data_IF_442690384366
#
_entry.id   IF_442690384366
#
_cell.length_a   1.000
_cell.length_b   1.000
_cell.length_c   1.000
_cell.angle_alpha   90.00
_cell.angle_beta   90.00
_cell.angle_gamma   90.00
#
_symmetry.space_group_name_H-M   'P 1'
#
loop_
_entity.id
_entity.type
_entity.pdbx_description
1 polymer ?
#
# COMPACT_ATOMS: atom_id res chain seq x y z
N UNK A 1 -14.65 -15.20 -7.65
CA UNK A 1 -13.59 -14.78 -8.12
C UNK A 1 -11.90 -14.94 -6.77
N UNK A 2 -11.51 -15.97 -7.19
CA UNK A 2 -10.20 -15.08 -5.55
C UNK A 2 -10.03 -13.93 -5.55
N UNK A 3 -9.91 -13.26 -4.55
CA UNK A 3 -9.51 -12.09 -3.62
C UNK A 3 -8.12 -11.69 -4.33
N UNK A 4 -7.49 -12.57 -4.84
CA UNK A 4 -5.72 -11.70 -5.56
C UNK A 4 -6.19 -11.69 -7.00
N UNK A 5 -7.13 -12.07 -7.52
CA UNK A 5 -7.53 -12.12 -9.10
C UNK A 5 -8.03 -10.90 -9.11
N UNK A 6 -9.27 -10.37 -8.07
CA UNK A 6 -9.70 -9.13 -8.61
C UNK A 6 -9.18 -8.00 -7.98
N UNK A 7 -7.85 -8.25 -7.28
CA UNK A 7 -7.11 -7.09 -6.31
C UNK A 7 -5.51 -7.33 -7.73
N UNK A 8 -5.90 -8.16 -8.43
CA UNK A 8 -4.22 -8.20 -9.42
C UNK A 8 -4.66 -8.38 -10.73
N UNK A 9 -5.72 -8.74 -11.57
CA UNK A 9 -6.11 -9.18 -12.46
C UNK A 9 -5.60 -7.62 -13.29
N UNK A 10 -6.04 -8.58 -14.62
CA UNK A 10 -5.42 -7.27 -15.69
C UNK A 10 -6.41 -6.04 -16.03
N UNK A 11 -5.80 -5.27 -15.61
CA UNK A 11 -6.44 -3.87 -15.80
C UNK A 11 -6.51 -3.69 -17.08
N UNK A 12 -7.59 -2.71 -17.34
CA UNK A 12 -8.00 -1.95 -18.57
C UNK A 12 -6.91 -1.32 -19.23
N UNK A 13 -6.10 -1.76 -19.81
CA UNK A 13 -4.77 -0.93 -19.99
C UNK A 13 -4.52 0.99 -20.20
N UNK A 14 -6.31 0.98 -19.91
CA UNK A 14 -6.08 2.63 -21.14
C UNK A 14 -6.24 3.22 -19.54
N UNK A 15 -6.44 3.37 -18.62
CA UNK A 15 -5.94 4.25 -17.13
C UNK A 15 -4.46 4.15 -16.69
N UNK A 16 -3.61 2.97 -16.42
CA UNK A 16 -2.39 2.90 -16.25
C UNK A 16 -1.62 4.13 -15.80
N UNK A 17 -0.99 5.02 -14.82
CA UNK A 17 0.35 5.97 -15.46
C UNK A 17 0.98 5.11 -14.40
N UNK A 18 2.21 5.73 -15.59
CA UNK A 18 3.55 4.97 -15.15
C UNK A 18 4.49 5.90 -14.83
N UNK A 19 5.58 5.51 -13.97
CA UNK A 19 6.55 7.14 -13.83
C UNK A 19 7.65 6.17 -13.35
N UNK A 20 8.97 6.87 -14.14
CA UNK A 20 10.47 6.60 -13.80
C UNK A 20 11.14 7.52 -12.59
N UNK A 21 10.88 7.25 -11.21
CA UNK A 21 11.69 8.37 -10.65
C UNK A 21 13.03 8.38 -10.87
N UNK A 22 14.12 9.14 -10.64
CA UNK A 22 15.08 8.92 -10.07
C UNK A 22 15.37 8.77 -8.65
N UNK A 23 16.07 8.08 -8.24
CA UNK A 23 16.93 7.88 -6.56
C UNK A 23 16.69 9.16 -5.26
N UNK A 24 15.75 9.72 -5.40
CA UNK A 24 15.73 11.04 -4.98
C UNK A 24 14.25 11.50 -3.86
N UNK A 25 14.47 11.53 -2.97
CA UNK A 25 12.85 11.56 -2.34
C UNK A 25 12.33 12.83 -2.36
N UNK A 26 12.57 14.00 -2.98
CA UNK A 26 12.01 15.54 -3.71
C UNK A 26 11.19 14.67 -4.48
N UNK A 27 11.90 13.97 -6.08
CA UNK A 27 10.55 12.83 -6.99
C UNK A 27 9.54 12.23 -6.16
N UNK A 28 10.45 11.59 -4.97
CA UNK A 28 9.31 10.85 -4.20
C UNK A 28 8.21 11.40 -4.21
N UNK A 29 8.28 12.53 -3.28
CA UNK A 29 7.78 13.64 -2.66
C UNK A 29 6.42 14.07 -3.48
N UNK A 30 6.90 14.45 -4.32
CA UNK A 30 5.82 15.07 -5.81
C UNK A 30 4.78 14.36 -6.14
N UNK A 31 5.64 12.72 -6.55
CA UNK A 31 4.82 11.96 -7.51
C UNK A 31 3.59 10.96 -5.58
N UNK A 32 4.05 11.16 -4.29
CA UNK A 32 2.91 10.87 -3.15
C UNK A 32 1.93 11.68 -3.06
N UNK A 33 2.47 13.04 -3.41
CA UNK A 33 1.23 14.14 -3.62
C UNK A 33 0.21 14.20 -5.11
N UNK A 34 1.13 13.64 -5.86
CA UNK A 34 -0.12 13.63 -7.09
C UNK A 34 -1.03 12.35 -7.34
N UNK A 35 -0.32 11.58 -6.46
CA UNK A 35 -0.83 10.20 -6.54
C UNK A 35 -2.36 10.64 -5.32
N UNK A 36 -2.01 11.21 -4.12
CA UNK A 36 -3.41 11.23 -3.63
C UNK A 36 -4.42 12.36 -3.69
N UNK A 37 -3.74 13.46 -4.55
CA UNK A 37 -5.09 14.55 -5.25
C UNK A 37 -5.22 13.41 -6.33
N UNK A 38 -4.75 12.58 -6.69
CA UNK A 38 -5.71 11.82 -7.73
C UNK A 38 -6.78 10.82 -6.88
N UNK A 39 -6.41 10.01 -6.14
CA UNK A 39 -7.52 9.74 -5.22
C UNK A 39 -8.64 10.66 -4.55
N UNK A 40 -8.26 11.06 -3.91
CA UNK A 40 -9.45 12.26 -4.07
C UNK A 40 -10.09 13.03 -4.56
N UNK A 41 -9.49 13.07 -5.81
CA UNK A 41 -10.88 13.39 -7.25
C UNK A 41 -11.58 12.05 -7.51
N UNK A 42 -10.85 11.03 -7.32
CA UNK A 42 -11.63 9.48 -7.30
C UNK A 42 -12.86 9.47 -6.48
N UNK A 43 -13.22 9.91 -5.62
CA UNK A 43 -13.94 10.24 -3.83
C UNK A 43 -13.44 9.02 -3.24
N UNK A 44 -12.30 8.55 -3.24
CA UNK A 44 -12.17 7.44 -2.42
C UNK A 44 -12.17 8.53 -0.92
N UNK A 45 -13.00 7.68 0.26
CA UNK A 45 -13.55 8.06 1.22
C UNK A 45 -12.38 8.55 1.80
N UNK A 46 -11.87 9.24 2.64
CA UNK A 46 -10.87 9.90 3.53
C UNK A 46 -10.97 9.36 4.67
N UNK A 47 -11.12 7.79 4.94
CA UNK A 47 -10.45 7.15 6.05
C UNK A 47 -8.73 7.28 5.93
N UNK A 48 -8.85 8.46 6.43
CA UNK A 48 -7.46 9.60 6.93
C UNK A 48 -6.67 9.65 5.77
N UNK A 49 -6.20 10.53 5.01
CA UNK A 49 -5.62 10.85 4.41
C UNK A 49 -3.99 11.17 4.36
N UNK A 50 -3.91 11.32 5.90
CA UNK A 50 -2.70 11.40 6.77
C UNK A 50 -1.88 9.88 6.71
N UNK A 51 -2.61 8.96 6.91
CA UNK A 51 -2.40 7.67 7.18
C UNK A 51 -2.06 7.41 5.33
N UNK A 52 -3.15 7.52 4.51
CA UNK A 52 -2.61 7.12 3.08
C UNK A 52 -1.56 7.74 2.77
N UNK A 53 -0.84 9.31 3.23
CA UNK A 53 -0.23 10.17 2.70
C UNK A 53 1.51 9.17 3.35
N UNK A 54 1.37 8.85 4.65
CA UNK A 54 2.26 8.33 5.18
C UNK A 54 2.41 6.93 4.99
N UNK A 55 1.57 5.90 4.64
CA UNK A 55 2.09 4.86 4.23
C UNK A 55 2.72 4.82 2.37
N UNK A 56 2.02 5.51 2.01
CA UNK A 56 2.66 6.17 0.26
C UNK A 56 4.16 6.30 0.35
N UNK A 57 4.34 7.11 1.55
CA UNK A 57 6.05 7.96 1.85
C UNK A 57 6.51 6.48 2.08
N UNK A 58 6.37 5.98 2.89
CA UNK A 58 6.88 4.75 3.54
C UNK A 58 7.37 3.57 2.61
N UNK A 59 6.46 3.41 1.89
CA UNK A 59 6.65 2.69 0.42
C UNK A 59 7.69 2.94 -0.72
N UNK A 60 7.55 4.47 -0.82
CA UNK A 60 8.18 5.01 -1.41
C UNK A 60 10.09 5.46 -1.13
N UNK A 61 9.76 5.66 0.03
CA UNK A 61 11.06 5.84 1.19
C UNK A 61 12.41 4.22 1.08
N UNK A 62 10.88 3.15 1.86
CA UNK A 62 12.30 2.26 1.47
C UNK A 62 12.26 1.58 0.24
N UNK A 63 11.44 1.71 -1.11
CA UNK A 63 12.38 1.72 -2.53
C UNK A 63 13.41 2.28 -2.46
N UNK A 64 13.53 3.49 -2.42
CA UNK A 64 14.75 4.50 -2.68
C UNK A 64 15.78 4.39 -1.40
N UNK A 65 15.64 4.15 -0.19
CA UNK A 65 16.77 3.82 0.83
C UNK A 65 16.79 2.97 1.07
N UNK A 66 16.28 1.74 1.30
CA UNK A 66 16.51 -0.03 1.39
C UNK A 66 16.78 -0.55 0.32
N UNK A 67 16.20 -0.10 -0.95
CA UNK A 67 15.91 -0.58 -1.95
C UNK A 67 17.29 -0.37 -2.93
N UNK A 68 17.43 0.94 -3.30
CA UNK A 68 17.82 1.31 -4.43
C UNK A 68 19.45 1.64 -3.48
N UNK A 69 19.25 2.04 -2.52
CA UNK A 69 20.59 2.45 -1.90
C UNK A 69 21.01 0.91 -1.13
N UNK A 70 20.30 0.26 -0.46
CA UNK A 70 20.90 -0.27 0.40
C UNK A 70 21.24 0.16 1.64
N UNK A 71 22.71 -0.55 2.14
CA UNK A 71 23.07 -0.68 2.73
C UNK A 71 24.07 1.03 2.82
N UNK A 72 23.74 2.07 1.79
CA UNK A 72 25.18 3.10 1.27
C UNK A 72 25.58 3.96 2.43
N UNK A 73 26.97 3.80 2.37
CA UNK A 73 27.58 4.06 3.24
C UNK A 73 28.32 5.53 2.77
N UNK A 74 27.73 7.06 2.87
CA UNK A 74 28.50 8.01 2.69
C UNK A 74 30.05 7.70 2.43
N UNK A 75 30.95 7.50 3.56
CA UNK A 75 32.09 7.51 4.13
C UNK A 75 32.86 6.57 3.41
N UNK A 76 32.44 5.50 2.69
CA UNK A 76 32.82 4.28 2.15
C UNK A 76 32.49 3.56 0.71
N UNK A 77 30.92 3.89 0.00
CA UNK A 77 30.67 3.68 -1.04
C UNK A 77 31.18 4.58 -2.04
N UNK A 78 31.13 4.70 -3.46
CA UNK A 78 30.96 5.67 -4.40
C UNK A 78 29.58 5.89 -4.52
N UNK A 79 29.80 7.72 -4.74
CA UNK A 79 28.20 8.60 -5.39
C UNK A 79 27.74 7.94 -6.39
N UNK A 80 28.87 7.18 -7.52
CA UNK A 80 28.13 6.94 -8.81
C UNK A 80 27.58 5.45 -9.02
N UNK A 81 28.21 4.70 -7.78
CA UNK A 81 27.16 3.47 -7.80
C UNK A 81 26.34 3.42 -8.01
N UNK A 82 25.25 3.92 -7.32
CA UNK A 82 23.48 4.49 -7.06
C UNK A 82 22.67 5.44 -7.71
N UNK A 83 23.44 6.61 -8.42
CA UNK A 83 22.87 7.48 -9.32
C UNK A 83 22.11 7.56 -10.37
N UNK A 84 22.70 6.04 -11.00
CA UNK A 84 21.94 5.67 -12.28
C UNK A 84 20.27 5.03 -11.65
N UNK A 85 19.97 4.55 -10.43
CA UNK A 85 18.90 3.36 -9.72
C UNK A 85 17.83 4.33 -10.11
N UNK A 86 16.48 3.75 -10.62
CA UNK A 86 15.59 4.87 -10.23
C UNK A 86 14.25 4.11 -10.15
N UNK A 87 13.01 4.05 -9.77
CA UNK A 87 12.13 3.55 -9.29
C UNK A 87 11.33 3.80 -9.70
N UNK A 88 10.72 2.71 -10.54
CA UNK A 88 9.40 2.40 -11.45
C UNK A 88 8.27 2.75 -10.08
N UNK A 89 7.02 3.47 -10.75
CA UNK A 89 5.85 3.63 -9.68
C UNK A 89 4.90 3.59 -11.34
N UNK A 90 3.51 2.56 -11.14
CA UNK A 90 2.73 2.00 -11.71
C UNK A 90 1.13 2.07 -11.07
N UNK A 91 0.68 2.62 -11.39
CA UNK A 91 -0.78 3.19 -10.54
C UNK A 91 -2.15 3.50 -11.29
N UNK A 92 -2.86 2.87 -11.20
CA UNK A 92 -4.30 2.37 -12.07
C UNK A 92 -5.83 2.64 -10.98
N UNK A 93 -6.42 2.81 -11.60
CA UNK A 93 -7.97 3.01 -10.92
C UNK A 93 -8.64 1.46 -11.50
N UNK A 94 -8.98 0.46 -11.08
CA UNK A 94 -9.48 -0.56 -11.11
C UNK A 94 -11.30 -0.59 -11.09
N UNK A 95 -11.98 -0.63 -11.98
CA UNK A 95 -12.97 -1.29 -12.17
C UNK A 95 -12.88 -2.58 -11.85
N UNK A 96 -13.91 -3.59 -11.44
CA UNK A 96 -14.32 -4.90 -11.02
C UNK A 96 -15.43 -4.92 -10.85
N UNK A 97 -15.85 -6.55 -11.33
CA UNK A 97 -16.93 -6.41 -10.63
C UNK A 97 -17.56 -6.62 -9.40
N UNK A 98 -18.76 -6.59 -8.61
CA UNK A 98 -18.89 -6.32 -7.27
C UNK A 98 -17.85 -7.60 -6.54
N UNK A 99 -16.84 -7.07 -5.80
CA UNK A 99 -16.51 -7.67 -4.60
C UNK A 99 -16.70 -7.69 -2.88
N UNK A 100 -16.22 -8.57 -2.48
CA UNK A 100 -16.13 -8.34 -0.84
C UNK A 100 -15.65 -7.88 -0.26
N UNK A 101 -14.75 -7.52 0.79
CA UNK A 101 -13.48 -6.99 1.25
C UNK A 101 -14.20 -7.88 3.07
N UNK A 102 -13.11 -7.96 3.47
CA UNK A 102 -12.96 -8.00 5.02
C UNK A 102 -12.33 -7.22 5.64
N UNK A 103 -13.11 -6.90 7.01
CA UNK A 103 -11.57 -5.67 7.09
C UNK A 103 -12.10 -6.05 9.02
N UNK A 104 -10.93 -5.77 9.67
CA UNK A 104 -10.94 -5.70 11.00
C UNK A 104 -11.19 -4.27 11.62
N UNK A 105 -12.70 -4.53 12.54
CA UNK A 105 -12.29 -3.30 13.37
C UNK A 105 -11.86 -2.77 14.42
N UNK A 106 -11.36 -1.80 14.58
CA UNK A 106 -11.03 -1.71 16.39
C UNK A 106 -11.86 -1.78 16.64
N UNK A 107 -12.77 -2.27 17.58
CA UNK A 107 -13.09 -1.94 18.95
C UNK A 107 -12.72 -2.53 19.87
N UNK A 108 -12.64 -1.52 21.34
CA UNK A 108 -12.02 -1.53 22.74
C UNK A 108 -12.88 -3.43 22.84
N UNK A 109 -11.95 -4.13 23.27
CA UNK A 109 -12.51 -5.35 24.27
C UNK A 109 -11.87 -6.44 23.94
N UNK A 110 -10.80 -6.71 22.92
CA UNK A 110 -10.11 -7.64 22.60
C UNK A 110 -10.80 -8.63 21.61
N UNK A 111 -12.21 -8.24 21.26
CA UNK A 111 -12.69 -8.88 20.11
C UNK A 111 -12.50 -8.71 18.72
N UNK A 112 -11.90 -9.78 17.87
CA UNK A 112 -11.85 -9.07 16.47
C UNK A 112 -13.52 -9.33 15.39
N UNK A 113 -13.40 -8.38 14.84
CA UNK A 113 -14.65 -8.15 14.60
C UNK A 113 -14.35 -7.73 12.95
N UNK A 114 -14.79 -8.83 12.13
CA UNK A 114 -14.53 -8.88 10.38
C UNK A 114 -15.64 -8.17 10.02
N UNK A 115 -15.84 -6.75 9.53
CA UNK A 115 -16.71 -6.24 9.03
C UNK A 115 -16.90 -6.50 7.16
N UNK A 116 -17.83 -6.93 6.70
CA UNK A 116 -17.65 -7.56 5.34
C UNK A 116 -18.29 -6.22 4.27
N UNK A 117 -17.59 -5.46 3.66
CA UNK A 117 -17.68 -5.01 2.68
C UNK A 117 -18.03 -4.97 1.29
N UNK A 118 -18.88 -4.31 0.55
CA UNK A 118 -19.10 -4.77 -0.88
C UNK A 118 -18.61 -3.70 -1.73
N UNK A 119 -17.44 -3.81 -2.30
CA UNK A 119 -16.74 -2.56 -3.44
C UNK A 119 -16.83 -3.17 -4.73
N UNK A 120 -16.80 -2.31 -5.72
CA UNK A 120 -16.80 -2.07 -6.91
C UNK A 120 -15.98 -1.50 -7.99
N UNK A 121 -14.71 -0.77 -6.77
CA UNK A 121 -13.25 -0.44 -7.19
C UNK A 121 -11.96 -0.51 -6.59
N UNK A 122 -10.96 -0.84 -7.06
CA UNK A 122 -9.70 -0.88 -6.17
C UNK A 122 -8.95 0.15 -6.94
N UNK A 123 -8.17 0.91 -6.02
CA UNK A 123 -6.93 1.86 -7.19
C UNK A 123 -5.73 0.73 -6.42
N UNK A 124 -4.96 0.51 -7.36
CA UNK A 124 -3.45 0.13 -7.34
C UNK A 124 -2.57 0.89 -7.29
N UNK A 125 -1.19 0.40 -6.67
CA UNK A 125 -0.15 1.19 -6.72
C UNK A 125 0.81 0.19 -6.29
N UNK A 126 1.71 0.26 -7.59
CA UNK A 126 3.00 -0.84 -7.75
C UNK A 126 4.23 0.57 -7.90
N UNK A 127 4.90 -0.23 -6.52
CA UNK A 127 6.28 0.34 -6.50
C UNK A 127 7.61 -0.42 -7.00
N UNK A 128 8.49 -0.56 -7.61
CA UNK A 128 9.13 -1.30 -8.43
C UNK A 128 11.26 -0.43 -8.10
N UNK A 129 11.40 -1.09 -7.10
CA UNK A 129 12.95 -0.64 -7.44
C UNK A 129 13.85 -1.51 -7.85
N UNK A 130 15.10 -1.57 -7.90
CA UNK A 130 16.53 -2.33 -8.33
C UNK A 130 17.56 -2.65 -7.32
N UNK A 131 17.44 -2.44 -5.88
CA UNK A 131 18.03 -2.97 -5.00
C UNK A 131 17.67 -4.45 -4.84
N UNK A 132 18.76 -5.01 -4.43
CA UNK A 132 18.59 -6.82 -3.57
C UNK A 132 17.41 -7.26 -3.69
N UNK A 133 16.41 -6.38 -3.14
CA UNK A 133 15.30 -6.94 -2.59
C UNK A 133 14.81 -7.23 -1.18
N UNK A 134 13.79 -7.86 -0.64
CA UNK A 134 13.59 -7.86 0.75
C UNK A 134 12.78 -8.95 1.13
N UNK A 135 12.68 -9.90 2.07
CA UNK A 135 12.03 -10.68 2.68
C UNK A 135 10.53 -10.33 3.61
N UNK A 136 9.59 -9.96 3.58
CA UNK A 136 8.58 -9.73 4.16
C UNK A 136 8.56 -10.30 5.52
N UNK A 137 8.82 -11.97 5.33
CA UNK A 137 8.81 -13.16 6.20
C UNK A 137 9.54 -12.84 7.78
N UNK A 138 10.81 -12.16 7.26
CA UNK A 138 11.82 -12.23 8.34
C UNK A 138 11.88 -10.90 8.92
N UNK A 139 11.06 -10.42 8.70
CA UNK A 139 10.63 -8.87 9.26
C UNK A 139 9.63 -8.86 11.15
N UNK A 140 10.79 -9.19 11.58
CA UNK A 140 10.44 -8.84 13.21
C UNK A 140 9.52 -8.12 13.45
N UNK A 141 7.85 -8.28 14.28
CA UNK A 141 7.14 -7.74 14.31
C UNK A 141 7.49 -6.50 15.29
N UNK A 142 7.41 -5.39 14.78
CA UNK A 142 7.60 -4.00 15.84
C UNK A 142 6.54 -4.04 16.62
N UNK A 143 5.54 -4.21 16.87
CA UNK A 143 4.69 -4.23 17.78
C UNK A 143 4.70 -5.35 18.78
N UNK A 144 6.13 -6.20 18.88
CA UNK A 144 6.39 -7.27 20.03
C UNK A 144 7.28 -6.44 21.34
N UNK A 145 7.32 -6.65 22.10
CA UNK A 145 6.97 -5.73 23.51
C UNK A 145 8.77 -5.53 23.45
N UNK A 146 9.78 -6.16 23.13
CA UNK A 146 11.33 -5.88 22.82
C UNK A 146 11.37 -4.81 21.84
N UNK A 147 10.85 -4.93 20.66
CA UNK A 147 10.71 -3.57 19.41
C UNK A 147 10.42 -2.65 20.09
N UNK A 148 9.37 -2.05 20.50
CA UNK A 148 8.19 -1.07 20.86
C UNK A 148 9.68 0.17 20.90
N UNK A 149 10.44 0.00 21.48
CA UNK A 149 11.83 1.03 21.77
C UNK A 149 12.54 1.47 20.70
N UNK A 150 12.52 0.81 19.66
CA UNK A 150 13.09 0.46 18.15
C UNK A 150 12.67 1.75 17.28
N UNK A 151 13.40 2.68 16.82
CA UNK A 151 13.34 4.05 16.62
C UNK A 151 12.91 3.48 14.88
N UNK A 152 13.64 1.79 14.45
CA UNK A 152 12.78 2.15 12.79
C UNK A 152 12.08 0.62 12.85
N UNK A 153 11.80 -0.01 11.61
CA UNK A 153 11.10 -0.71 11.54
C UNK A 153 9.83 -0.92 11.33
N UNK A 154 8.94 -0.14 11.39
CA UNK A 154 7.66 0.37 11.62
C UNK A 154 6.83 0.78 9.82
N UNK A 155 7.72 0.62 8.72
CA UNK A 155 6.85 0.99 7.76
C UNK A 155 6.08 -0.17 7.03
N UNK A 156 6.09 -1.17 7.39
CA UNK A 156 5.22 -2.29 6.67
C UNK A 156 3.69 -2.32 7.66
N UNK A 157 4.14 -1.66 8.84
CA UNK A 157 2.35 -1.33 9.99
C UNK A 157 2.34 -0.36 9.48
N UNK A 158 2.71 0.83 9.19
CA UNK A 158 2.14 2.50 8.32
C UNK A 158 1.60 1.78 6.99
N UNK A 159 2.21 1.06 5.77
CA UNK A 159 1.28 0.30 5.12
C UNK A 159 -0.04 -0.36 5.30
N UNK A 160 0.44 -1.32 6.19
CA UNK A 160 -0.95 -2.14 6.44
C UNK A 160 -1.83 -1.51 6.81
N UNK A 161 -1.83 -0.25 7.98
CA UNK A 161 -2.86 0.97 8.17
C UNK A 161 -3.87 1.47 6.88
N UNK A 162 -2.43 2.07 6.24
CA UNK A 162 -3.03 2.86 5.30
C UNK A 162 -4.09 2.23 4.08
N UNK A 163 -3.85 1.10 3.82
CA UNK A 163 -4.27 0.14 2.73
C UNK A 163 -4.62 -1.08 2.70
N UNK A 164 -5.73 -1.48 2.74
CA UNK A 164 -6.51 -2.42 2.25
C UNK A 164 -5.42 -3.80 2.03
N UNK A 165 -4.62 -3.51 1.57
CA UNK A 165 -3.72 -4.87 0.77
C UNK A 165 -2.32 -4.39 0.27
N UNK A 166 -1.45 -5.08 1.24
CA UNK A 166 -0.11 -4.66 0.78
C UNK A 166 0.75 -6.22 0.99
N UNK A 167 0.95 -6.15 -0.56
CA UNK A 167 1.89 -7.85 -0.94
C UNK A 167 3.50 -7.27 -1.72
N UNK A 168 3.88 -8.02 -1.19
CA UNK A 168 5.55 -8.30 -2.38
C UNK A 168 5.77 -8.97 -2.99
N UNK A 169 6.39 -8.51 -4.29
CA UNK A 169 6.44 -9.54 -5.72
C UNK A 169 8.15 -9.35 -5.86
N UNK A 170 8.67 -10.42 -6.63
CA UNK A 170 10.12 -10.06 -7.25
C UNK A 170 11.09 -10.46 -6.09
N UNK A 171 10.96 -11.50 -5.23
CA UNK A 171 11.72 -11.22 -4.29
C UNK A 171 11.77 -10.14 -3.04
N UNK A 172 10.75 -9.19 -3.26
CA UNK A 172 10.70 -7.75 -2.26
C UNK A 172 11.20 -6.53 -3.11
N UNK A 173 11.57 -7.08 -4.61
CA UNK A 173 11.37 -5.57 -5.16
C UNK A 173 10.42 -4.75 -5.41
N UNK A 174 9.42 -5.73 -5.43
CA UNK A 174 7.97 -5.00 -6.09
C UNK A 174 6.88 -4.94 -5.18
N UNK A 175 7.22 -3.94 -4.54
CA UNK A 175 5.86 -3.24 -3.74
C UNK A 175 4.24 -3.35 -4.31
N UNK A 176 3.26 -4.12 -4.07
CA UNK A 176 1.98 -3.39 -4.33
C UNK A 176 0.93 -3.33 -3.38
N UNK A 177 0.06 -2.20 -3.59
CA UNK A 177 -0.21 -1.41 -2.54
C UNK A 177 -1.92 -1.31 -3.43
N UNK A 178 -2.97 -1.47 -2.40
CA UNK A 178 -4.22 -1.64 -3.04
C UNK A 178 -5.23 -0.99 -1.77
N UNK A 179 -6.19 -0.30 -2.40
CA UNK A 179 -7.52 0.29 -1.67
C UNK A 179 -8.74 0.09 -2.41
N UNK A 180 -9.43 -0.56 -1.56
CA UNK A 180 -10.83 -1.31 -2.53
C UNK A 180 -11.66 -0.66 -1.98
N UNK A 181 -12.76 -0.22 -2.66
CA UNK A 181 -13.78 1.29 -2.64
C UNK A 181 -14.77 1.03 -3.50
N UNK A 182 -16.49 1.53 -2.63
CA UNK A 182 -17.18 1.93 -3.88
C UNK A 182 -17.61 2.84 -3.60
N UNK A 183 -17.90 3.51 -5.18
CA UNK A 183 -18.19 4.52 -6.06
C UNK A 183 -19.60 5.68 -5.39
N UNK A 184 -20.47 4.92 -4.57
CA UNK A 184 -21.91 5.05 -4.32
C UNK A 184 -21.75 4.48 -2.89
N UNK A 185 -21.45 5.28 -1.77
CA UNK A 185 -21.85 5.31 -0.46
C UNK A 185 -23.45 5.20 -0.15
N UNK A 186 -24.18 4.22 -1.18
CA UNK A 186 -25.57 4.23 -0.61
C UNK A 186 -25.22 3.47 0.35
N UNK A 187 -25.11 3.48 1.41
CA UNK A 187 -25.38 2.63 2.65
C UNK A 187 -27.36 2.59 2.67
N UNK A 188 -27.83 1.81 1.63
CA UNK A 188 -29.04 1.28 1.79
C UNK A 188 -28.68 0.07 2.97
N UNK A 189 -29.36 0.43 3.75
CA UNK A 189 -29.72 -0.52 4.75
C UNK A 189 -30.38 -2.07 4.32
N UNK A 190 -30.18 -2.44 3.64
CA UNK A 190 -30.84 -3.45 2.82
C UNK A 190 -30.89 -4.62 3.77
N UNK A 191 -31.87 -4.73 4.54
CA UNK A 191 -32.09 -5.84 6.24
C UNK A 191 -31.09 -6.90 5.72
N UNK A 192 -30.69 -7.31 4.42
CA UNK A 192 -30.19 -8.73 4.00
C UNK A 192 -29.01 -9.10 4.41
N UNK A 193 -28.24 -7.87 4.34
CA UNK A 193 -26.19 -7.99 4.85
C UNK A 193 -26.25 -7.51 5.74
N UNK A 194 -27.27 -7.70 6.56
CA UNK A 194 -27.04 -7.61 8.30
C UNK A 194 -25.84 -7.83 8.81
N UNK A 195 -25.11 -7.35 9.21
CA UNK A 195 -23.19 -6.92 9.97
C UNK A 195 -23.26 -8.73 10.30
N UNK A 196 -22.57 -9.50 9.27
CA UNK A 196 -22.21 -10.81 10.03
C UNK A 196 -20.85 -10.66 10.96
N UNK A 197 -21.16 -9.83 12.18
CA UNK A 197 -20.34 -10.42 13.01
C UNK A 197 -19.80 -11.60 13.72
N UNK A 198 -18.73 -11.88 12.82
CA UNK A 198 -17.97 -13.30 12.94
C UNK A 198 -17.58 -12.93 14.42
N UNK A 199 -17.78 -13.08 15.49
CA UNK A 199 -16.99 -13.64 17.23
C UNK A 199 -16.15 -14.93 16.65
N UNK A 200 -15.37 -14.72 16.61
CA UNK A 200 -14.15 -15.81 16.47
C UNK A 200 -13.77 -15.84 18.09
#
# INVERSE_FOLDING_TARGET
>A
MPYHEVLWGSLRDEETESVVLPTDFAAAQKLQLRIVERLERDGIPNKEGFWLRLGLEEGLVNAIKHGNLEDFNPLRDAPSHFRERTVKVEYALGATDPFTIERECPENDGVRILRKEACSRVFRICIHDQGKGFDPQKLADCRAKENLEKPSGRGLLLMRTAFDHVDHEDSGRRLMLAIAYARNRVCTMTPEVAHTIVRV
#
